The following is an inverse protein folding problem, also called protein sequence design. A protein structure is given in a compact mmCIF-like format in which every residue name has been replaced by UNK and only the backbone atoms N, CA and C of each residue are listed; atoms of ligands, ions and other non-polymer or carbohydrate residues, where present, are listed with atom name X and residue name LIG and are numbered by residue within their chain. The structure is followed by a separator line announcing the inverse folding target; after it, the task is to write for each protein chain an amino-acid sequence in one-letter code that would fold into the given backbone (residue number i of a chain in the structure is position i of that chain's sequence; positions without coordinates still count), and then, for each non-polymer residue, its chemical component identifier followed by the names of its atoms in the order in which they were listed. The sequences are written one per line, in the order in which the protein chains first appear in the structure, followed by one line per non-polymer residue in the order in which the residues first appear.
data_IF_821980388752
#
_entry.id   IF_821980388752
#
_cell.length_a   1.000
_cell.length_b   1.000
_cell.length_c   1.000
_cell.angle_alpha   90.00
_cell.angle_beta   90.00
_cell.angle_gamma   90.00
#
_symmetry.space_group_name_H-M   'P 1'
#
loop_
_entity.id
_entity.type
_entity.pdbx_description
1 polymer ?
#
# COMPACT_ATOMS: atom_id res chain seq x y z
N UNK A 1 -61.38 -9.99 -4.63
CA UNK A 1 -61.66 -8.37 -4.66
C UNK A 1 -60.49 -8.03 -5.07
N UNK A 2 -61.12 -7.25 -6.36
CA UNK A 2 -59.98 -6.08 -7.49
C UNK A 2 -59.74 -5.51 -6.82
N UNK A 3 -58.64 -4.22 -7.00
CA UNK A 3 -58.17 -3.54 -7.28
C UNK A 3 -56.96 -3.25 -7.90
N UNK A 4 -56.57 -3.19 -8.99
CA UNK A 4 -56.47 -2.45 -10.47
C UNK A 4 -55.02 -1.43 -10.12
N UNK A 5 -54.25 -1.73 -11.17
CA UNK A 5 -52.90 -0.78 -11.60
C UNK A 5 -53.29 0.67 -12.45
N UNK A 6 -52.97 1.81 -11.80
CA UNK A 6 -52.75 2.35 -13.17
C UNK A 6 -51.58 3.20 -13.40
N UNK A 7 -51.21 2.96 -14.74
CA UNK A 7 -49.83 3.55 -15.91
C UNK A 7 -49.24 4.85 -15.29
N UNK A 8 -48.49 5.28 -15.26
CA UNK A 8 -47.60 6.33 -15.94
C UNK A 8 -46.34 6.34 -16.35
N UNK A 9 -46.47 6.40 -17.77
CA UNK A 9 -44.78 6.38 -18.32
C UNK A 9 -44.73 7.89 -18.42
N UNK A 10 -43.12 7.86 -18.05
CA UNK A 10 -42.49 8.70 -18.69
C UNK A 10 -41.01 8.58 -17.80
N UNK A 11 -39.85 8.50 -18.50
CA UNK A 11 -38.85 8.59 -17.68
C UNK A 11 -38.00 7.36 -18.32
N UNK A 12 -37.51 6.15 -18.87
CA UNK A 12 -37.69 5.38 -18.56
C UNK A 12 -35.38 4.97 -19.12
N UNK A 13 -34.66 6.41 -19.62
CA UNK A 13 -33.22 6.74 -19.86
C UNK A 13 -32.96 7.12 -18.41
N UNK A 14 -33.29 8.16 -17.89
CA UNK A 14 -32.42 8.96 -16.82
C UNK A 14 -32.37 8.48 -15.71
N UNK A 15 -33.84 7.25 -15.28
CA UNK A 15 -33.83 6.35 -13.87
C UNK A 15 -33.14 5.32 -14.07
N UNK A 16 -32.38 4.76 -15.28
CA UNK A 16 -31.46 3.73 -15.11
C UNK A 16 -29.76 3.78 -15.23
N UNK A 17 -29.85 5.29 -15.32
CA UNK A 17 -28.26 5.84 -14.94
C UNK A 17 -28.19 6.18 -13.71
N UNK A 18 -29.48 6.64 -13.18
CA UNK A 18 -29.30 7.31 -12.00
C UNK A 18 -29.14 5.84 -11.29
N UNK A 19 -29.68 5.02 -11.49
CA UNK A 19 -29.44 3.54 -10.28
C UNK A 19 -28.01 3.21 -11.10
N UNK A 20 -27.17 3.14 -11.82
CA UNK A 20 -26.07 2.82 -12.01
C UNK A 20 -25.39 3.29 -11.56
N UNK A 21 -25.25 4.48 -11.43
CA UNK A 21 -24.29 5.64 -10.58
C UNK A 21 -24.69 5.56 -9.18
N UNK A 22 -26.13 5.29 -8.36
CA UNK A 22 -26.07 5.01 -7.71
C UNK A 22 -25.53 3.81 -7.11
N UNK A 23 -25.75 2.83 -7.40
CA UNK A 23 -24.95 1.29 -7.45
C UNK A 23 -23.66 1.63 -7.79
N UNK A 24 -22.71 1.81 -8.43
CA UNK A 24 -21.43 2.05 -8.04
C UNK A 24 -21.08 2.96 -7.02
N UNK A 25 -21.80 3.99 -6.62
CA UNK A 25 -21.55 4.70 -5.43
C UNK A 25 -21.46 4.06 -4.32
N UNK A 26 -22.85 3.17 -4.04
CA UNK A 26 -23.00 2.02 -3.11
C UNK A 26 -22.26 0.77 -3.03
N UNK A 27 -21.60 1.03 -4.39
CA UNK A 27 -20.20 0.09 -4.23
C UNK A 27 -19.02 0.92 -3.66
N UNK A 28 -18.71 1.84 -3.69
CA UNK A 28 -17.96 2.85 -3.44
C UNK A 28 -17.67 3.29 -2.19
N UNK A 29 -18.80 3.15 -1.28
CA UNK A 29 -19.59 3.68 0.10
C UNK A 29 -19.59 2.53 0.71
N UNK A 30 -19.39 1.46 0.49
CA UNK A 30 -19.40 0.09 0.80
C UNK A 30 -18.06 -0.82 1.21
N UNK A 31 -17.08 0.18 1.01
CA UNK A 31 -15.39 -0.54 1.15
C UNK A 31 -14.62 0.56 2.05
N UNK A 32 -15.68 1.57 2.37
CA UNK A 32 -14.44 2.58 3.69
C UNK A 32 -15.79 3.24 4.18
N UNK A 33 -16.56 2.81 5.51
CA UNK A 33 -16.82 3.80 6.01
C UNK A 33 -16.16 3.38 7.28
N UNK A 34 -14.95 4.85 7.67
CA UNK A 34 -13.87 4.85 8.03
C UNK A 34 -14.47 5.09 9.95
N UNK A 35 -15.36 4.49 10.23
CA UNK A 35 -16.33 4.64 11.97
C UNK A 35 -16.45 3.57 12.20
N UNK A 36 -16.40 1.97 11.78
CA UNK A 36 -16.53 0.77 12.54
C UNK A 36 -15.31 0.04 12.26
N UNK A 37 -14.03 0.36 12.46
CA UNK A 37 -12.93 0.03 12.40
C UNK A 37 -12.97 -0.73 13.28
N UNK A 38 -13.73 -1.01 14.73
CA UNK A 38 -13.89 -2.40 15.61
C UNK A 38 -13.90 -3.41 15.65
N UNK A 39 -14.35 -3.97 14.47
CA UNK A 39 -14.62 -4.97 14.24
C UNK A 39 -14.21 -5.91 12.88
N UNK A 40 -12.91 -5.34 12.22
CA UNK A 40 -12.34 -5.73 11.28
C UNK A 40 -11.02 -6.13 11.94
N UNK A 41 -10.98 -7.45 11.16
CA UNK A 41 -9.83 -8.09 12.05
C UNK A 41 -8.54 -7.32 11.29
N UNK A 42 -7.40 -6.60 11.52
CA UNK A 42 -6.65 -6.42 10.89
C UNK A 42 -5.19 -7.39 11.78
N UNK A 43 -4.63 -7.37 10.41
CA UNK A 43 -3.66 -8.34 10.37
C UNK A 43 -2.47 -7.80 11.62
N UNK A 44 -1.47 -8.64 12.09
CA UNK A 44 -0.65 -7.87 12.74
C UNK A 44 0.36 -7.50 12.73
N UNK A 45 0.99 -7.48 11.15
CA UNK A 45 1.59 -6.72 10.40
C UNK A 45 1.09 -6.07 9.38
N UNK A 46 1.89 -4.44 9.05
CA UNK A 46 1.01 -3.75 8.15
C UNK A 46 2.02 -3.02 7.30
N UNK A 47 2.01 -3.25 5.99
CA UNK A 47 2.87 -2.59 4.95
C UNK A 47 1.93 -1.81 4.53
N UNK A 48 2.23 0.02 4.58
CA UNK A 48 1.47 1.08 3.81
C UNK A 48 2.76 1.45 3.16
N UNK A 49 2.21 1.74 1.41
CA UNK A 49 3.39 2.50 0.96
C UNK A 49 2.30 3.06 -0.38
N UNK A 50 2.83 4.20 -0.70
CA UNK A 50 2.60 4.84 -1.61
C UNK A 50 3.43 4.16 -3.00
N UNK A 51 2.19 3.84 -3.66
CA UNK A 51 2.47 2.66 -4.88
C UNK A 51 3.23 3.35 -6.12
N UNK A 52 2.41 4.56 -6.52
CA UNK A 52 3.18 5.58 -7.81
C UNK A 52 5.06 5.70 -7.28
N UNK A 53 5.32 6.03 -5.85
CA UNK A 53 6.43 6.59 -5.48
C UNK A 53 7.33 4.97 -5.88
N UNK A 54 6.84 4.10 -5.23
CA UNK A 54 7.67 2.76 -4.99
C UNK A 54 8.27 2.54 -6.41
N UNK A 55 7.14 2.72 -7.34
CA UNK A 55 7.35 2.42 -9.03
C UNK A 55 8.38 3.47 -9.76
N UNK A 56 7.94 4.67 -9.27
CA UNK A 56 8.89 6.00 -9.49
C UNK A 56 10.65 5.15 -8.78
N UNK A 57 11.09 5.23 -7.88
CA UNK A 57 12.41 4.87 -7.38
C UNK A 57 12.54 3.23 -8.05
N UNK A 58 11.58 2.79 -8.28
CA UNK A 58 12.29 0.97 -8.84
C UNK A 58 12.73 1.12 -10.43
N UNK A 59 12.07 2.68 -11.00
CA UNK A 59 12.25 3.38 -12.82
C UNK A 59 13.92 3.61 -12.25
N UNK A 60 14.25 4.61 -11.39
CA UNK A 60 15.20 5.36 -11.15
C UNK A 60 16.32 4.25 -10.87
N UNK A 61 16.59 3.20 -10.12
CA UNK A 61 17.16 2.32 -10.29
C UNK A 61 17.32 1.79 -10.96
N UNK A 62 16.52 1.38 -11.82
CA UNK A 62 16.50 -0.18 -13.01
C UNK A 62 17.62 1.26 -14.00
N UNK A 63 17.09 2.36 -14.42
CA UNK A 63 18.05 3.52 -15.14
C UNK A 63 19.43 3.57 -14.68
N UNK A 64 19.53 4.07 -13.31
CA UNK A 64 21.00 4.20 -12.97
C UNK A 64 21.93 2.69 -13.06
N UNK A 65 21.36 1.20 -12.77
CA UNK A 65 22.45 0.59 -12.71
C UNK A 65 22.54 -0.55 -13.62
N UNK A 66 21.37 -0.09 -15.31
CA UNK A 66 21.86 -0.64 -16.35
C UNK A 66 23.19 0.10 -16.87
N UNK A 67 23.35 1.20 -16.37
CA UNK A 67 24.78 1.84 -17.08
C UNK A 67 26.11 1.34 -16.58
N UNK A 68 25.01 1.41 -14.94
CA UNK A 68 27.00 1.15 -14.37
C UNK A 68 26.93 -0.83 -14.32
N UNK A 69 26.32 -1.50 -14.73
CA UNK A 69 26.34 -2.93 -14.15
C UNK A 69 26.35 -3.43 -15.56
N UNK A 70 26.08 -2.93 -16.92
CA UNK A 70 25.89 -3.11 -18.40
C UNK A 70 25.31 -4.60 -18.62
N UNK A 71 23.88 -5.05 -18.15
CA UNK A 71 22.69 -5.40 -18.10
C UNK A 71 21.34 -4.84 -17.86
N UNK A 72 20.37 -5.40 -18.25
CA UNK A 72 19.06 -4.85 -18.81
C UNK A 72 18.61 -5.24 -16.80
N UNK A 73 17.96 -4.77 -15.99
CA UNK A 73 17.43 -4.58 -15.00
C UNK A 73 16.07 -5.37 -14.75
N UNK A 74 15.24 -6.53 -14.99
CA UNK A 74 14.34 -6.89 -14.78
C UNK A 74 13.32 -5.80 -14.04
N UNK A 75 12.06 -5.54 -14.22
CA UNK A 75 11.15 -5.24 -13.14
C UNK A 75 11.44 -5.82 -11.90
N UNK A 76 11.31 -5.28 -10.68
CA UNK A 76 11.12 -5.93 -9.05
C UNK A 76 9.69 -6.84 -9.29
N UNK A 77 10.32 -7.58 -8.55
CA UNK A 77 9.08 -9.09 -7.83
C UNK A 77 8.73 -8.59 -6.69
N UNK A 78 7.38 -8.08 -7.05
CA UNK A 78 6.69 -7.41 -6.08
C UNK A 78 6.46 -8.48 -4.69
N UNK A 79 6.46 -9.79 -4.86
CA UNK A 79 6.38 -10.61 -3.77
C UNK A 79 7.53 -10.21 -2.72
N UNK A 80 8.65 -10.62 -3.61
CA UNK A 80 9.71 -10.28 -3.06
C UNK A 80 10.40 -8.91 -2.00
N UNK A 81 9.79 -8.01 -2.71
CA UNK A 81 9.82 -6.46 -2.19
C UNK A 81 9.19 -6.49 -0.94
N UNK A 82 8.23 -6.76 -0.97
CA UNK A 82 6.92 -6.94 0.44
C UNK A 82 8.14 -7.75 1.49
N UNK A 83 8.66 -9.30 0.81
CA UNK A 83 9.16 -10.05 1.75
C UNK A 83 10.36 -9.41 2.59
N UNK A 84 11.16 -8.79 2.17
CA UNK A 84 12.68 -7.85 2.31
C UNK A 84 11.71 -6.30 3.03
N UNK A 85 11.11 -6.02 2.86
CA UNK A 85 9.93 -4.89 3.90
C UNK A 85 9.85 -5.04 5.14
N UNK A 86 9.65 -6.32 4.77
CA UNK A 86 8.72 -7.24 6.23
C UNK A 86 9.97 -7.78 7.15
N UNK A 87 11.15 -8.02 6.59
CA UNK A 87 12.70 -8.58 7.26
C UNK A 87 13.74 -7.25 7.29
N UNK A 88 13.01 -6.15 6.80
CA UNK A 88 13.70 -4.94 7.50
C UNK A 88 12.84 -4.09 8.21
N UNK A 89 11.67 -4.48 8.49
CA UNK A 89 10.43 -3.88 9.24
C UNK A 89 10.75 -4.77 11.10
N UNK A 90 11.56 -5.44 10.81
CA UNK A 90 12.12 -6.23 11.87
C UNK A 90 11.21 -7.83 12.39
N UNK A 91 10.85 -8.40 11.53
CA UNK A 91 10.20 -9.45 11.33
C UNK A 91 11.27 -10.34 11.04
N UNK A 92 11.04 -11.67 12.07
CA UNK A 92 12.06 -13.00 11.81
C UNK A 92 11.31 -14.31 11.80
N UNK A 93 12.26 -14.60 10.47
CA UNK A 93 11.86 -15.94 10.92
C UNK A 93 11.38 -16.98 12.12
N UNK A 94 10.86 -17.16 12.65
CA UNK A 94 10.85 -17.36 14.47
C UNK A 94 10.42 -18.54 14.25
N UNK A 95 9.68 -19.43 13.23
CA UNK A 95 9.21 -20.62 12.69
C UNK A 95 7.96 -20.50 13.14
N UNK A 96 7.15 -19.24 12.51
CA UNK A 96 5.61 -19.14 13.16
C UNK A 96 5.44 -18.25 11.74
N UNK A 97 4.36 -18.94 11.38
CA UNK A 97 3.69 -17.93 9.69
C UNK A 97 3.10 -17.16 10.28
N UNK A 98 3.00 -15.96 9.98
CA UNK A 98 2.62 -14.56 9.99
C UNK A 98 1.35 -14.15 9.05
N UNK A 99 0.66 -13.35 9.46
CA UNK A 99 -0.02 -12.25 8.27
C UNK A 99 0.78 -11.35 7.80
N UNK A 100 0.78 -10.81 7.07
CA UNK A 100 1.07 -9.61 6.30
C UNK A 100 -0.33 -8.29 5.69
N UNK A 101 -0.57 -7.62 5.89
CA UNK A 101 -1.12 -6.95 5.32
C UNK A 101 -0.61 -5.79 4.24
N UNK A 102 -0.55 -5.88 3.10
CA UNK A 102 -0.31 -4.63 2.13
C UNK A 102 -1.13 -3.76 1.73
N UNK A 103 -0.88 -2.57 2.14
CA UNK A 103 -2.07 -1.39 1.84
C UNK A 103 -1.59 -0.96 0.99
N UNK A 104 -1.80 -0.47 -0.89
CA UNK A 104 -1.00 -0.08 -1.94
C UNK A 104 -1.48 1.34 -1.87
N UNK A 105 -1.54 2.89 -1.80
CA UNK A 105 -2.26 3.80 -2.45
C UNK A 105 -1.70 4.00 -3.27
N UNK A 106 -1.98 4.70 -4.21
CA UNK A 106 -2.21 5.16 -5.72
C UNK A 106 -2.96 6.25 -5.66
N UNK A 107 -2.69 6.91 -6.63
CA UNK A 107 -3.64 8.16 -7.58
C UNK A 107 -4.08 7.42 -8.27
N UNK A 108 -5.42 8.14 -7.94
CA UNK A 108 -7.05 7.70 -8.93
C UNK A 108 -6.73 7.36 -10.73
N UNK A 109 -5.81 8.26 -10.94
CA UNK A 109 -5.47 7.48 -12.56
C UNK A 109 -4.60 6.33 -12.57
N UNK A 110 -3.91 6.45 -11.89
CA UNK A 110 -3.17 5.07 -11.70
C UNK A 110 -3.26 3.56 -11.78
N UNK A 111 -3.57 2.76 -12.54
CA UNK A 111 -4.11 1.75 -13.42
C UNK A 111 -2.96 0.33 -13.26
N UNK A 112 -1.59 0.14 -12.79
CA UNK A 112 -0.36 -0.31 -12.67
C UNK A 112 0.72 0.03 -11.98
N UNK A 113 1.42 -0.71 -11.55
CA UNK A 113 3.57 -0.31 -10.96
C UNK A 113 3.92 -0.81 -12.67
N UNK A 114 4.53 0.05 -13.55
CA UNK A 114 4.85 -0.24 -14.59
C UNK A 114 6.41 -1.15 -14.55
N UNK A 115 6.87 -0.90 -12.89
CA UNK A 115 8.02 -1.36 -12.92
C UNK A 115 8.07 -2.35 -11.85
N UNK A 116 7.04 -3.14 -11.48
CA UNK A 116 7.36 -4.49 -10.74
C UNK A 116 6.35 -5.63 -11.83
N UNK A 117 6.92 -6.94 -11.20
CA UNK A 117 5.46 -7.82 -11.15
C UNK A 117 5.11 -8.49 -10.17
N UNK A 118 4.14 -9.27 -9.87
CA UNK A 118 2.62 -8.31 -10.87
C UNK A 118 2.93 -6.99 -10.49
N UNK A 119 1.27 -6.75 -11.52
CA UNK A 119 1.76 -5.19 -11.96
C UNK A 119 0.45 -4.42 -11.90
N UNK A 120 -1.01 -5.49 -12.01
CA UNK A 120 -2.10 -4.54 -12.24
C UNK A 120 -2.70 -4.18 -10.82
N UNK A 121 -3.06 -3.11 -10.62
CA UNK A 121 -3.80 -3.03 -9.71
C UNK A 121 -5.14 -3.94 -9.76
N UNK A 122 -6.18 -4.22 -10.46
CA UNK A 122 -7.51 -4.26 -9.86
C UNK A 122 -7.11 -5.82 -10.21
N UNK A 123 -6.66 -6.37 -11.28
CA UNK A 123 -6.45 -7.76 -11.51
C UNK A 123 -5.57 -8.78 -10.96
N UNK A 124 -4.70 -7.88 -10.63
CA UNK A 124 -3.30 -8.56 -9.80
C UNK A 124 -2.96 -8.72 -8.93
N UNK A 125 -3.08 -7.68 -8.38
CA UNK A 125 -3.03 -7.10 -6.98
C UNK A 125 -3.98 -7.13 -5.87
N UNK A 126 -4.91 -6.39 -6.27
CA UNK A 126 -5.76 -5.89 -5.19
C UNK A 126 -6.83 -7.28 -4.91
N UNK A 127 -7.06 -7.09 -3.43
CA UNK A 127 -7.52 -8.22 -3.05
C UNK A 127 -7.36 -9.84 -3.46
N UNK A 128 -6.03 -9.71 -3.51
CA UNK A 128 -4.89 -11.07 -3.70
C UNK A 128 -4.35 -11.50 -2.67
N UNK A 129 -3.66 -12.25 -3.01
CA UNK A 129 -2.92 -12.68 -1.69
C UNK A 129 -1.63 -13.72 -2.01
N UNK A 130 -0.32 -13.78 -1.86
CA UNK A 130 0.77 -14.67 -1.90
C UNK A 130 1.15 -15.12 -0.96
N UNK A 131 2.28 -16.30 -0.64
CA UNK A 131 2.25 -16.96 0.70
C UNK A 131 4.34 -17.05 0.56
N UNK A 132 5.10 -16.59 1.09
CA UNK A 132 6.07 -17.27 1.69
C UNK A 132 6.27 -17.78 2.84
N UNK A 133 7.43 -18.53 2.02
CA UNK A 133 7.58 -20.27 3.10
C UNK A 133 8.16 -20.41 4.39
N UNK A 134 8.64 -18.80 4.72
CA UNK A 134 9.23 -18.73 6.25
C UNK A 134 8.92 -17.91 7.19
N UNK A 135 7.44 -16.38 6.36
CA UNK A 135 7.04 -15.41 6.74
C UNK A 135 5.40 -15.74 6.96
N UNK A 136 4.85 -17.00 5.98
CA UNK A 136 3.55 -16.82 6.36
C UNK A 136 2.43 -16.04 5.05
N UNK A 137 1.19 -15.58 5.08
CA UNK A 137 0.75 -15.35 4.33
C UNK A 137 0.52 -13.35 3.72
N UNK A 138 0.45 -13.05 2.90
CA UNK A 138 0.91 -11.69 2.36
C UNK A 138 -0.65 -11.06 1.77
N UNK A 139 -1.57 -10.60 2.29
CA UNK A 139 -2.76 -9.86 2.14
C UNK A 139 -2.67 -8.69 1.09
N UNK A 140 -2.91 -8.78 -0.18
CA UNK A 140 -2.52 -7.24 -0.80
C UNK A 140 -3.80 -6.51 -1.25
N UNK A 141 -3.80 -5.41 -1.17
CA UNK A 141 -4.90 -4.01 -1.22
C UNK A 141 -4.42 -2.72 -1.78
N UNK A 142 -5.07 -2.85 -2.72
CA UNK A 142 -4.64 -1.31 -3.22
C UNK A 142 -6.07 -0.33 -3.05
N UNK A 143 -5.71 0.92 -2.71
CA UNK A 143 -6.77 2.21 -3.22
C UNK A 143 -6.34 3.70 -3.77
N UNK A 144 -6.74 3.45 -4.56
CA UNK A 144 -6.73 4.85 -5.13
C UNK A 144 -7.44 5.66 -5.32
N UNK A 145 -6.65 7.03 -4.70
CA UNK A 145 -7.25 8.30 -4.13
C UNK A 145 -8.33 9.01 -5.28
N UNK A 146 -9.22 9.37 -4.17
CA UNK A 146 -10.28 10.12 -5.22
C UNK A 146 -9.67 12.04 -4.98
N UNK A 147 -10.28 12.81 -6.57
CA UNK A 147 -9.89 13.69 -6.32
C UNK A 147 -9.93 14.98 -5.33
N UNK A 148 -10.91 14.69 -3.97
CA UNK A 148 -10.68 15.16 -2.83
C UNK A 148 -9.91 15.12 -1.73
N UNK A 149 -9.17 14.12 -1.87
CA UNK A 149 -7.75 13.64 -0.78
C UNK A 149 -6.65 13.05 -1.46
N UNK A 150 -5.68 14.17 -1.22
CA UNK A 150 -4.38 13.36 -1.61
C UNK A 150 -4.01 12.09 -1.33
N UNK A 151 -2.89 11.94 -1.95
CA UNK A 151 -2.52 10.67 -1.34
C UNK A 151 -1.65 10.70 -0.08
N UNK A 152 -1.21 11.59 0.17
CA UNK A 152 -0.22 11.78 1.51
C UNK A 152 -1.51 12.21 2.78
N UNK A 153 -2.78 12.88 2.74
CA UNK A 153 -3.43 12.79 3.60
C UNK A 153 -3.71 11.43 3.54
N UNK A 154 -4.44 10.50 2.32
CA UNK A 154 -4.57 9.31 3.30
C UNK A 154 -4.06 8.45 3.65
N UNK A 155 -2.63 8.51 3.01
CA UNK A 155 -1.23 7.59 3.60
C UNK A 155 -1.59 7.98 5.13
N UNK A 156 -1.42 9.69 5.86
CA UNK A 156 -1.06 9.88 7.05
C UNK A 156 -2.51 9.72 7.87
N UNK A 157 -3.97 9.28 7.67
CA UNK A 157 -4.84 8.91 8.20
C UNK A 157 -4.90 7.51 8.09
N UNK A 158 -4.48 6.71 7.44
CA UNK A 158 -4.55 4.93 7.58
C UNK A 158 -3.19 4.93 8.68
N UNK A 159 -2.29 5.71 8.52
CA UNK A 159 -1.38 5.42 9.54
C UNK A 159 -1.78 5.72 10.96
N UNK A 160 -2.31 6.71 11.08
CA UNK A 160 -3.26 7.22 12.34
C UNK A 160 -3.99 5.82 12.97
N UNK A 161 -5.24 5.46 11.95
CA UNK A 161 -6.15 4.61 12.18
C UNK A 161 -5.03 3.42 12.47
N UNK A 162 -4.10 3.21 11.91
CA UNK A 162 -2.97 1.52 12.53
C UNK A 162 -2.55 1.65 13.83
N UNK A 163 -2.06 2.80 14.03
CA UNK A 163 -1.68 3.28 15.28
C UNK A 163 -2.23 2.75 16.65
N UNK A 164 -3.68 3.56 16.40
CA UNK A 164 -4.80 3.14 17.09
C UNK A 164 -5.21 2.06 17.31
N UNK A 165 -5.06 1.05 16.35
CA UNK A 165 -5.37 -0.60 16.29
C UNK A 165 -4.66 -1.54 16.82
N UNK A 166 -5.28 -1.97 17.97
CA UNK A 166 -4.59 -3.00 19.27
C UNK A 166 -3.98 -4.26 18.58
N UNK A 167 -4.69 -4.77 17.54
CA UNK A 167 -4.28 -5.53 16.78
C UNK A 167 -2.76 -5.71 16.00
N UNK A 168 -2.67 -4.23 15.72
CA UNK A 168 -1.42 -3.84 14.90
C UNK A 168 -0.05 -4.01 15.37
N UNK A 169 0.87 -5.06 15.93
CA UNK A 169 2.17 -4.52 16.25
C UNK A 169 2.83 -4.49 15.38
N UNK A 170 3.09 -4.75 14.04
CA UNK A 170 4.28 -4.14 13.38
C UNK A 170 3.73 -3.18 12.32
N UNK A 171 3.89 -1.98 11.82
CA UNK A 171 3.71 -1.10 10.91
C UNK A 171 5.20 -0.52 10.13
N UNK A 172 4.98 -0.73 8.53
CA UNK A 172 5.88 -0.73 7.95
C UNK A 172 5.53 0.63 7.24
N UNK A 173 6.50 2.00 6.75
CA UNK A 173 5.39 2.77 6.08
C UNK A 173 6.62 3.59 5.00
N UNK A 174 6.11 3.38 4.05
CA UNK A 174 6.59 3.82 2.71
C UNK A 174 6.02 4.80 1.67
N UNK A 175 5.88 6.03 2.19
CA UNK A 175 5.81 7.67 1.45
C UNK A 175 6.80 8.10 0.95
N UNK A 176 6.27 8.72 0.17
CA UNK A 176 7.15 9.52 -0.50
C UNK A 176 7.96 10.34 0.12
N UNK A 177 9.07 10.50 0.66
CA UNK A 177 9.78 10.64 1.44
C UNK A 177 10.48 12.24 1.14
N UNK A 178 10.86 11.82 0.23
CA UNK A 178 11.78 12.90 -0.79
C UNK A 178 10.92 14.22 -0.91
N UNK A 179 9.55 14.29 -1.54
CA UNK A 179 9.20 15.39 -1.81
C UNK A 179 8.17 15.71 -0.81
N UNK A 180 7.58 17.04 -1.08
CA UNK A 180 6.63 17.66 0.01
C UNK A 180 6.64 17.66 1.08
N UNK A 181 5.52 17.51 2.14
CA UNK A 181 5.84 17.43 3.88
C UNK A 181 5.84 16.15 4.45
N UNK A 182 5.31 15.04 3.60
CA UNK A 182 4.35 14.08 4.15
C UNK A 182 5.68 13.15 5.16
N UNK A 183 6.62 13.24 5.04
CA UNK A 183 7.93 12.50 5.72
C UNK A 183 7.84 13.14 7.41
N UNK A 184 7.41 14.52 7.23
CA UNK A 184 7.57 15.41 8.63
C UNK A 184 6.39 15.18 9.41
N UNK A 185 5.11 14.92 8.57
CA UNK A 185 3.76 14.85 8.80
C UNK A 185 3.44 13.44 9.69
N UNK A 186 4.33 12.47 8.57
CA UNK A 186 4.26 10.79 9.57
C UNK A 186 4.97 10.90 11.03
N UNK A 187 5.99 11.65 10.70
CA UNK A 187 6.85 11.66 11.66
C UNK A 187 6.50 12.25 13.08
N UNK A 188 5.87 13.63 12.93
CA UNK A 188 5.14 14.21 13.75
C UNK A 188 3.85 13.35 14.67
N UNK A 189 3.20 12.78 13.62
CA UNK A 189 2.13 11.76 14.14
C UNK A 189 2.61 10.67 15.30
N UNK A 190 3.72 10.57 14.54
CA UNK A 190 4.23 8.93 15.32
C UNK A 190 5.06 9.14 16.37
N UNK A 191 5.29 10.29 17.02
CA UNK A 191 5.41 10.78 18.15
C UNK A 191 4.79 10.38 19.42
N UNK A 192 3.49 10.03 19.45
CA UNK A 192 2.68 9.73 20.18
C UNK A 192 2.35 8.15 19.65
N UNK A 193 3.19 7.51 19.26
CA UNK A 193 3.08 6.17 18.92
C UNK A 193 3.11 5.38 19.92
N UNK A 194 2.34 4.08 20.55
CA UNK A 194 2.18 3.62 21.16
C UNK A 194 3.67 2.50 21.89
N UNK A 195 4.50 2.62 22.98
CA UNK A 195 5.54 2.13 22.83
C UNK A 195 5.75 0.31 22.43
N UNK A 196 4.82 -0.05 22.73
CA UNK A 196 4.42 -1.95 21.77
C UNK A 196 4.51 -1.90 20.83
N UNK A 197 4.39 -0.70 20.08
CA UNK A 197 4.40 -0.39 18.08
C UNK A 197 6.07 -0.62 17.85
N UNK A 198 5.94 -1.88 16.87
CA UNK A 198 7.30 -1.56 16.42
C UNK A 198 7.36 -1.08 14.66
N UNK A 199 7.25 0.48 14.96
CA UNK A 199 7.20 1.61 13.16
C UNK A 199 8.30 1.57 12.87
N UNK A 200 8.40 1.25 11.53
CA UNK A 200 9.43 1.61 10.64
C UNK A 200 8.96 2.24 9.43
N UNK A 201 9.91 3.33 8.91
CA UNK A 201 9.92 4.17 8.17
C UNK A 201 10.67 3.82 7.18
N UNK A 202 10.48 4.05 5.54
CA UNK A 202 11.60 4.04 5.13
C UNK A 202 11.27 4.92 3.84
N UNK A 203 13.14 5.28 3.30
CA UNK A 203 13.25 6.42 2.47
C UNK A 203 14.35 5.73 1.57
N UNK A 204 14.84 6.87 0.79
CA UNK A 204 15.85 6.38 -0.02
C UNK A 204 17.08 7.31 0.51
N UNK A 205 17.35 7.76 1.80
CA UNK A 205 18.45 8.51 2.58
C UNK A 205 18.02 8.50 4.15
N UNK A 206 19.14 8.60 4.47
CA UNK A 206 18.84 8.48 6.13
C UNK A 206 17.98 10.19 5.92
N UNK A 207 16.94 9.98 6.74
CA UNK A 207 16.06 10.93 7.35
C UNK A 207 16.22 11.63 8.77
N UNK A 208 15.19 12.70 8.79
CA UNK A 208 14.99 13.11 10.47
C UNK A 208 14.51 12.02 11.40
N UNK A 209 15.07 11.61 12.57
CA UNK A 209 14.76 10.56 13.13
C UNK A 209 13.49 10.92 14.26
N UNK A 210 12.84 10.06 14.92
CA UNK A 210 11.60 9.86 15.69
C UNK A 210 11.44 8.94 16.41
N UNK A 211 10.22 8.94 16.86
CA UNK A 211 10.43 7.79 17.95
C UNK A 211 9.57 6.36 16.94
N UNK A 212 10.35 6.30 16.41
CA UNK A 212 10.67 4.92 15.09
C UNK A 212 11.72 4.59 14.39
N UNK A 213 11.70 3.61 13.87
CA UNK A 213 13.05 3.09 13.26
C UNK A 213 12.85 3.56 11.89
N UNK A 214 14.64 3.85 11.21
CA UNK A 214 14.51 4.27 9.86
C UNK A 214 15.12 3.04 9.04
N UNK A 215 14.42 2.64 7.70
CA UNK A 215 15.32 1.75 6.95
C UNK A 215 15.17 2.46 5.44
N UNK A 216 16.50 2.14 4.53
CA UNK A 216 16.69 2.40 3.71
C UNK A 216 16.29 1.82 2.31
N UNK A 217 14.81 2.18 1.84
CA UNK A 217 14.55 2.08 1.00
C UNK A 217 14.92 1.37 -0.07
N UNK A 218 15.81 1.71 -1.15
CA UNK A 218 16.81 1.22 -2.00
C UNK A 218 17.25 -0.41 -2.17
N UNK A 219 17.53 -0.84 -0.73
CA UNK A 219 17.89 -2.34 -0.59
C UNK A 219 16.88 -3.48 -0.79
N UNK A 220 15.68 -3.09 -0.31
CA UNK A 220 14.38 -4.01 -0.83
C UNK A 220 14.19 -4.01 -1.80
N UNK A 221 14.41 -2.71 -2.87
CA UNK A 221 14.32 -2.87 -4.15
C UNK A 221 15.39 -3.29 -4.98
N UNK A 222 16.52 -3.18 -4.60
CA UNK A 222 17.71 -3.54 -5.15
C UNK A 222 17.15 -4.61 -5.57
N UNK A 223 17.35 -5.42 -4.54
CA UNK A 223 17.33 -7.17 -4.10
C UNK A 223 16.05 -7.66 -4.97
N UNK A 224 14.98 -6.98 -5.25
CA UNK A 224 13.86 -7.49 -5.81
C UNK A 224 13.58 -7.14 -7.07
N UNK A 225 14.69 -6.49 -7.75
CA UNK A 225 14.99 -6.32 -8.93
C UNK A 225 16.37 -7.13 -9.22
N UNK A 226 16.47 -8.08 -8.64
CA UNK A 226 17.85 -9.09 -8.84
C UNK A 226 19.04 -8.07 -9.12
N UNK A 227 19.39 -7.22 -8.43
CA UNK A 227 20.68 -6.41 -8.67
C UNK A 227 21.29 -7.00 -7.16
N UNK A 228 22.47 -7.57 -7.75
CA UNK A 228 23.51 -8.07 -6.52
C UNK A 228 24.52 -6.85 -5.91
N UNK A 229 25.08 -7.46 -5.04
CA UNK A 229 25.62 -6.16 -4.15
C UNK A 229 27.31 -6.12 -5.01
N UNK A 230 27.80 -7.33 -5.43
CA UNK A 230 28.83 -7.98 -6.15
C UNK A 230 28.59 -7.08 -7.19
N UNK A 231 27.88 -6.80 -7.84
CA UNK A 231 27.57 -6.42 -9.13
C UNK A 231 28.13 -4.85 -9.26
N UNK A 232 27.78 -3.92 -8.00
CA UNK A 232 27.87 -3.00 -7.51
C UNK A 232 29.50 -2.65 -7.08
N UNK A 233 30.53 -1.55 -8.41
CA UNK A 233 31.80 -1.73 -8.19
C UNK A 233 32.10 -0.22 -7.97
#
# INVERSE_FOLDING_TARGET
MEFSCRQGVFGSHLFFVYSLVIMKIKSYLCNMNLQDTNNVRMSENVIIADADYIDYVAFQLAVQFERMIGRAIPPADFGQWAVNITLDGGLREDGKMHETQVVLVCDGKSRRLDNFRPSDFETELNARAFKDDHLGEFLVNSYAVGEMVSKDEYILDVVKTMMDHKNVKRLMIIPNSEEGNIYDEIRHALRKAPEDKHITVFAMQPMTGGNFRQEILGYSLMNAMGIRAEEIK
#
